data_IF_178554372962
#
_entry.id   IF_178554372962
#
_cell.length_a   1.000
_cell.length_b   1.000
_cell.length_c   1.000
_cell.angle_alpha   90.00
_cell.angle_beta   90.00
_cell.angle_gamma   90.00
#
_symmetry.space_group_name_H-M   'P 1'
#
loop_
_entity.id
_entity.type
_entity.pdbx_description
1 polymer ?
#
# COMPACT_ATOMS: atom_id res chain seq x y z
N UNK A 1 -19.73 -65.35 5.94
CA UNK A 1 -19.84 -64.85 4.17
C UNK A 1 -18.95 -63.50 4.04
N UNK A 2 -17.53 -63.35 4.08
CA UNK A 2 -16.72 -63.64 2.87
C UNK A 2 -16.87 -63.55 1.36
N UNK A 3 -16.19 -62.21 1.41
CA UNK A 3 -15.33 -62.01 0.04
C UNK A 3 -16.19 -61.50 -1.16
N UNK A 4 -15.22 -60.94 -2.11
CA UNK A 4 -15.67 -59.66 -2.89
C UNK A 4 -15.81 -59.33 -4.20
N UNK A 5 -15.82 -58.44 -5.15
CA UNK A 5 -15.77 -57.95 -6.27
C UNK A 5 -15.52 -56.86 -6.43
N UNK A 6 -13.65 -56.81 -6.51
CA UNK A 6 -12.94 -57.32 -7.87
C UNK A 6 -12.41 -55.29 -8.92
N UNK A 7 -11.04 -55.41 -8.44
CA UNK A 7 -10.91 -54.59 -9.64
C UNK A 7 -10.40 -55.10 -10.75
N UNK A 8 -10.91 -54.42 -12.09
CA UNK A 8 -10.51 -54.80 -13.28
C UNK A 8 -9.46 -53.55 -14.05
N UNK A 9 -8.58 -53.59 -14.36
CA UNK A 9 -7.93 -53.16 -14.83
C UNK A 9 -7.96 -52.90 -16.58
N UNK A 10 -8.13 -52.49 -17.17
CA UNK A 10 -7.97 -52.94 -19.06
C UNK A 10 -7.63 -51.80 -19.22
N UNK A 11 -5.84 -51.77 -19.67
CA UNK A 11 -5.24 -51.47 -20.84
C UNK A 11 -5.61 -52.08 -22.23
N UNK A 12 -6.16 -51.29 -23.24
CA UNK A 12 -5.41 -51.91 -24.44
C UNK A 12 -4.64 -51.07 -25.44
N UNK A 13 -3.42 -50.98 -25.46
CA UNK A 13 -2.96 -50.77 -26.54
C UNK A 13 -3.58 -49.86 -28.03
N UNK A 14 -2.06 -48.83 -28.18
CA UNK A 14 -1.66 -48.40 -29.17
C UNK A 14 -2.52 -48.77 -30.62
N UNK A 15 -2.28 -48.08 -31.74
CA UNK A 15 -1.43 -47.90 -32.60
C UNK A 15 -0.72 -47.15 -33.13
N UNK A 16 0.84 -47.29 -33.38
CA UNK A 16 1.28 -46.68 -33.84
C UNK A 16 1.46 -46.47 -35.59
N UNK A 17 2.30 -45.35 -36.28
CA UNK A 17 2.40 -45.09 -37.84
C UNK A 17 1.67 -43.62 -38.19
N UNK A 18 1.79 -42.85 -38.33
CA UNK A 18 2.85 -42.32 -39.28
C UNK A 18 3.61 -40.91 -38.99
N UNK A 19 5.13 -40.85 -39.06
CA UNK A 19 5.53 -39.69 -38.99
C UNK A 19 5.10 -39.18 -40.71
N UNK A 20 4.99 -37.84 -40.47
CA UNK A 20 5.17 -37.08 -41.85
C UNK A 20 6.15 -35.65 -41.27
N UNK A 21 7.69 -35.66 -41.42
CA UNK A 21 8.43 -34.20 -41.52
C UNK A 21 7.80 -33.40 -42.67
N UNK A 22 7.66 -32.33 -42.49
CA UNK A 22 7.39 -31.43 -43.11
C UNK A 22 8.24 -30.15 -42.57
N UNK A 23 9.15 -29.93 -42.50
CA UNK A 23 9.92 -28.90 -42.55
C UNK A 23 9.77 -27.45 -43.02
N UNK A 24 8.98 -26.89 -42.18
CA UNK A 24 8.36 -25.25 -42.50
C UNK A 24 8.65 -24.85 -41.22
N UNK A 25 9.98 -23.62 -41.13
CA UNK A 25 10.29 -22.83 -40.24
C UNK A 25 9.20 -21.98 -39.74
N UNK A 26 8.73 -21.99 -38.51
CA UNK A 26 7.93 -21.41 -37.69
C UNK A 26 8.72 -20.37 -37.06
N UNK A 27 8.84 -18.87 -37.52
CA UNK A 27 9.18 -18.22 -36.37
C UNK A 27 8.43 -18.09 -35.15
N UNK A 28 9.06 -18.06 -34.14
CA UNK A 28 8.32 -18.09 -32.83
C UNK A 28 8.12 -16.46 -32.71
N UNK A 29 6.94 -16.57 -33.09
CA UNK A 29 6.69 -14.85 -32.24
C UNK A 29 6.44 -15.27 -30.69
N UNK A 30 7.13 -14.35 -29.68
CA UNK A 30 6.82 -14.30 -28.49
C UNK A 30 5.33 -14.05 -28.31
N UNK A 31 4.82 -14.76 -27.81
CA UNK A 31 3.65 -14.47 -27.15
C UNK A 31 3.93 -13.91 -25.79
N UNK A 32 3.66 -12.27 -25.76
CA UNK A 32 4.07 -11.73 -24.95
C UNK A 32 2.41 -11.36 -24.72
N UNK A 33 2.30 -12.52 -23.74
CA UNK A 33 1.11 -12.32 -22.95
C UNK A 33 0.75 -11.06 -22.21
N UNK A 34 0.14 -10.10 -22.56
CA UNK A 34 -0.31 -8.31 -22.51
C UNK A 34 -1.31 -9.15 -21.58
N UNK A 35 -1.44 -9.51 -20.14
CA UNK A 35 -1.87 -9.46 -19.17
C UNK A 35 -2.18 -7.92 -18.94
N UNK A 36 -2.44 -7.50 -19.75
CA UNK A 36 -3.05 -6.11 -19.51
C UNK A 36 -3.66 -5.83 -18.06
N UNK A 37 -2.72 -5.67 -17.14
CA UNK A 37 -3.41 -5.30 -15.60
C UNK A 37 -3.37 -3.87 -15.51
N UNK A 38 -4.78 -3.27 -16.05
CA UNK A 38 -4.89 -2.22 -15.97
C UNK A 38 -4.75 -1.78 -14.53
N UNK A 39 -3.44 -1.47 -14.36
CA UNK A 39 -3.53 -0.64 -12.90
C UNK A 39 -4.33 0.47 -12.83
N UNK A 40 -5.33 -0.01 -12.48
CA UNK A 40 -6.11 1.75 -11.44
C UNK A 40 -5.28 2.29 -10.83
N UNK A 41 -4.92 3.59 -10.91
CA UNK A 41 -4.57 4.11 -9.72
C UNK A 41 -5.60 4.48 -8.51
N UNK A 42 -5.26 3.67 -7.24
CA UNK A 42 -5.75 3.26 -6.60
C UNK A 42 -5.10 5.11 -5.69
N UNK A 43 -5.62 6.12 -5.77
CA UNK A 43 -5.71 6.95 -4.68
C UNK A 43 -5.77 6.65 -3.22
N UNK A 44 -4.48 5.50 -2.26
CA UNK A 44 -4.70 5.42 -1.14
C UNK A 44 -3.71 4.03 -1.07
N UNK A 45 -2.77 3.57 -0.79
CA UNK A 45 -1.66 2.83 -0.62
C UNK A 45 -2.35 1.58 -0.30
N UNK A 46 -3.09 0.56 -1.12
CA UNK A 46 -3.13 -0.58 -0.34
C UNK A 46 -3.19 -1.85 -1.80
N UNK A 47 -1.47 -1.98 -1.78
CA UNK A 47 -1.37 -3.49 -2.27
C UNK A 47 -2.44 -4.43 -2.12
N UNK A 48 -3.41 -4.30 -3.27
CA UNK A 48 -3.79 -5.99 -3.40
C UNK A 48 -4.72 -6.61 -2.08
N UNK A 49 -5.55 -5.82 -2.24
CA UNK A 49 -6.84 -6.21 -1.28
C UNK A 49 -7.82 -6.23 -1.50
N UNK A 50 -8.97 -7.07 -1.69
CA UNK A 50 -10.46 -6.84 -1.79
C UNK A 50 -10.89 -5.81 -1.21
N UNK A 51 -11.65 -4.77 -1.31
CA UNK A 51 -12.03 -3.75 -0.36
C UNK A 51 -12.48 -3.93 0.82
N UNK A 52 -12.84 -3.53 1.73
CA UNK A 52 -13.13 -3.79 2.91
C UNK A 52 -15.29 -3.94 2.69
N UNK A 53 -15.82 -4.85 3.34
CA UNK A 53 -16.82 -5.38 3.28
C UNK A 53 -17.58 -4.04 3.64
N UNK A 54 -17.44 -3.36 4.51
CA UNK A 54 -18.10 -2.13 5.20
C UNK A 54 -17.60 -0.56 5.02
N UNK A 55 -16.90 -0.67 3.61
CA UNK A 55 -16.45 0.60 3.20
C UNK A 55 -17.81 1.31 2.44
N UNK A 56 -18.08 2.57 3.42
CA UNK A 56 -19.03 3.43 2.94
C UNK A 56 -18.25 4.73 2.12
N UNK A 57 -18.62 4.47 1.18
CA UNK A 57 -18.41 5.38 0.18
C UNK A 57 -19.86 6.19 -0.31
N UNK A 58 -19.58 7.45 0.30
CA UNK A 58 -20.44 8.88 0.25
C UNK A 58 -20.88 9.26 -1.05
N UNK A 59 -22.75 8.86 -1.60
CA UNK A 59 -22.87 8.94 -2.64
C UNK A 59 -22.77 10.60 -3.30
N UNK A 60 -22.39 10.74 -4.35
CA UNK A 60 -21.80 11.55 -5.07
C UNK A 60 -22.99 12.42 -5.64
N UNK A 61 -22.71 13.62 -5.67
CA UNK A 61 -24.29 14.62 -5.43
C UNK A 61 -24.47 14.57 -7.54
N UNK A 62 -26.16 13.76 -7.48
CA UNK A 62 -26.64 14.32 -8.69
C UNK A 62 -26.46 15.67 -9.43
N UNK A 63 -26.45 15.62 -10.52
CA UNK A 63 -26.45 17.03 -11.08
C UNK A 63 -27.84 18.00 -11.63
N UNK A 64 -28.55 16.90 -11.63
CA UNK A 64 -30.04 17.61 -11.44
C UNK A 64 -30.59 17.64 -10.11
N UNK A 65 -29.81 17.42 -9.19
CA UNK A 65 -30.40 17.98 -8.07
C UNK A 65 -29.39 18.97 -7.18
N UNK A 66 -29.27 19.94 -7.13
CA UNK A 66 -28.64 20.58 -6.54
C UNK A 66 -29.12 21.03 -4.93
N UNK A 67 -28.30 21.04 -4.17
CA UNK A 67 -28.64 20.81 -2.65
C UNK A 67 -29.20 22.46 -1.93
N UNK A 68 -28.71 23.09 -2.99
CA UNK A 68 -28.84 24.43 -2.53
C UNK A 68 -29.75 25.28 -3.62
N UNK A 69 -30.78 26.31 -3.60
CA UNK A 69 -31.12 26.74 -3.80
C UNK A 69 -30.39 28.09 -5.01
N UNK A 70 -31.15 28.55 -6.10
CA UNK A 70 -30.36 29.27 -6.89
C UNK A 70 -29.66 30.37 -6.45
N UNK A 71 -30.32 31.53 -5.97
CA UNK A 71 -29.98 32.52 -5.37
C UNK A 71 -29.21 32.33 -4.10
N UNK A 72 -29.28 31.50 -3.36
CA UNK A 72 -28.11 31.04 -2.36
C UNK A 72 -26.82 30.55 -2.63
N UNK A 73 -26.47 29.97 -4.35
CA UNK A 73 -25.29 29.85 -5.20
C UNK A 73 -24.94 31.22 -5.35
N UNK A 74 -25.37 31.59 -6.16
CA UNK A 74 -25.02 32.88 -6.57
C UNK A 74 -24.55 34.34 -5.36
N UNK A 75 -25.70 34.17 -4.15
CA UNK A 75 -24.84 35.00 -3.08
C UNK A 75 -23.37 34.46 -2.06
N UNK A 76 -23.05 33.22 -3.03
CA UNK A 76 -21.90 32.05 -2.19
C UNK A 76 -21.10 32.79 -2.76
N UNK A 77 -21.22 32.70 -4.46
CA UNK A 77 -20.10 33.59 -5.29
C UNK A 77 -19.92 34.78 -5.56
N UNK A 78 -20.59 35.74 -5.41
CA UNK A 78 -20.71 37.27 -5.28
C UNK A 78 -20.10 37.91 -3.97
N UNK A 79 -20.65 37.39 -2.69
CA UNK A 79 -19.96 37.50 -1.25
C UNK A 79 -18.95 37.09 -1.01
N UNK A 80 -18.27 35.78 -1.75
CA UNK A 80 -17.12 35.04 -1.79
C UNK A 80 -17.07 34.28 -0.18
N UNK A 81 -19.00 33.96 -0.12
CA UNK A 81 -19.11 33.67 1.47
C UNK A 81 -17.94 32.55 2.58
N UNK A 82 -17.55 31.88 1.19
CA UNK A 82 -16.59 30.40 1.73
C UNK A 82 -15.70 31.04 1.95
N UNK A 83 -15.08 32.35 1.47
CA UNK A 83 -13.92 32.68 1.74
C UNK A 83 -13.90 33.68 3.36
N UNK A 84 -15.28 34.12 3.54
CA UNK A 84 -15.46 34.60 4.97
C UNK A 84 -15.09 33.75 5.95
N UNK A 85 -16.05 32.79 5.80
CA UNK A 85 -16.14 31.33 6.46
C UNK A 85 -14.55 31.19 6.71
N UNK A 86 -13.81 30.68 5.83
CA UNK A 86 -12.07 30.20 6.07
C UNK A 86 -11.28 31.54 6.84
N UNK A 87 -11.83 32.81 6.67
CA UNK A 87 -10.94 34.11 7.53
C UNK A 87 -11.27 33.73 8.93
N UNK A 88 -12.82 33.52 9.23
CA UNK A 88 -13.20 32.70 10.87
C UNK A 88 -12.67 32.31 11.32
N UNK A 89 -12.37 31.02 10.27
CA UNK A 89 -11.82 30.17 11.28
C UNK A 89 -9.93 30.50 11.64
N UNK A 90 -9.47 30.97 10.83
CA UNK A 90 -8.01 31.56 10.62
C UNK A 90 -8.08 32.40 12.10
N UNK A 91 -9.07 33.04 12.29
CA UNK A 91 -9.21 34.34 13.58
C UNK A 91 -9.29 33.58 14.62
N UNK A 92 -10.28 32.21 14.68
CA UNK A 92 -10.74 31.43 15.33
C UNK A 92 -9.14 30.93 16.49
N UNK A 93 -8.22 30.20 15.15
CA UNK A 93 -7.03 29.71 15.40
C UNK A 93 -6.04 30.83 15.96
N UNK A 94 -6.23 32.12 16.07
CA UNK A 94 -5.31 33.24 16.61
C UNK A 94 -5.27 33.32 17.64
N UNK A 95 -6.82 33.36 17.79
CA UNK A 95 -6.90 33.26 19.73
C UNK A 95 -6.21 31.97 20.23
N UNK A 96 -6.24 30.91 19.94
CA UNK A 96 -6.02 30.06 20.61
C UNK A 96 -4.67 29.84 21.01
N UNK A 97 -4.01 29.09 22.28
CA UNK A 97 -3.08 29.67 22.51
C UNK A 97 -1.73 28.86 21.45
N UNK A 98 -0.44 29.22 21.67
CA UNK A 98 0.59 28.83 20.47
C UNK A 98 1.29 27.55 21.12
N UNK A 99 1.21 26.03 20.76
CA UNK A 99 1.84 25.04 20.77
C UNK A 99 3.25 25.04 20.70
N UNK A 100 4.27 26.27 20.82
CA UNK A 100 5.65 26.48 21.12
C UNK A 100 6.15 26.11 22.28
N UNK A 101 6.84 25.17 22.33
CA UNK A 101 7.82 24.60 22.78
C UNK A 101 9.17 25.40 23.02
N UNK A 102 9.94 26.22 24.42
CA UNK A 102 10.70 26.72 24.22
C UNK A 102 12.20 26.51 24.27
N UNK A 103 12.70 25.84 23.14
CA UNK A 103 14.04 25.27 23.08
C UNK A 103 15.04 25.94 23.04
N UNK A 104 16.53 25.66 23.72
CA UNK A 104 16.61 24.57 24.52
C UNK A 104 15.98 24.52 26.26
N UNK A 105 15.32 25.14 26.39
CA UNK A 105 15.09 24.81 28.10
C UNK A 105 14.21 23.98 28.15
N UNK A 106 12.64 23.86 27.03
CA UNK A 106 11.89 22.79 27.17
C UNK A 106 12.18 22.10 26.25
N UNK A 107 12.52 20.62 26.33
CA UNK A 107 12.43 19.43 25.85
C UNK A 107 10.94 18.55 25.57
N UNK A 108 10.64 18.30 24.49
CA UNK A 108 9.39 17.66 23.93
C UNK A 108 9.67 16.03 24.85
N UNK A 109 8.34 15.57 24.91
CA UNK A 109 8.35 13.92 25.55
C UNK A 109 9.22 13.11 24.99
N UNK A 110 10.11 12.42 25.14
CA UNK A 110 11.04 11.36 24.12
C UNK A 110 10.39 10.04 24.93
N UNK A 111 10.21 9.45 23.69
CA UNK A 111 9.74 7.96 23.76
C UNK A 111 11.25 6.65 24.81
N UNK A 112 11.02 5.95 25.07
CA UNK A 112 12.44 5.34 25.79
C UNK A 112 12.51 4.42 24.08
N UNK A 113 11.82 4.33 23.33
CA UNK A 113 11.93 3.80 22.05
C UNK A 113 12.70 4.37 20.99
N UNK A 114 12.96 6.00 21.37
CA UNK A 114 13.40 7.15 20.80
C UNK A 114 14.78 6.46 19.97
N UNK A 115 15.14 6.50 18.61
CA UNK A 115 16.20 6.20 17.36
C UNK A 115 16.84 7.77 17.52
N UNK A 116 17.58 7.53 18.40
CA UNK A 116 19.33 8.82 18.51
C UNK A 116 20.33 8.60 17.68
N UNK A 117 21.62 8.75 18.27
CA UNK A 117 22.66 8.45 17.83
C UNK A 117 23.15 6.45 18.39
N UNK A 118 23.73 6.79 17.44
CA UNK A 118 24.13 4.83 17.48
C UNK A 118 25.21 5.16 18.63
N UNK A 119 25.39 3.72 19.76
CA UNK A 119 26.60 3.54 19.98
C UNK A 119 26.56 2.34 20.73
N UNK A 120 28.20 1.96 20.86
CA UNK A 120 28.06 0.34 21.01
C UNK A 120 28.17 -0.14 22.69
N UNK A 121 27.63 -0.55 23.19
CA UNK A 121 27.38 -1.14 24.23
C UNK A 121 28.08 -1.63 24.74
N UNK A 122 28.92 -1.85 26.32
CA UNK A 122 29.79 -2.54 26.56
C UNK A 122 29.17 -3.84 28.02
N UNK A 123 29.82 -4.66 28.01
CA UNK A 123 29.46 -5.61 29.36
C UNK A 123 29.49 -5.22 30.70
N UNK A 124 29.46 -5.29 31.81
CA UNK A 124 29.54 -4.45 33.07
C UNK A 124 31.18 -4.47 33.35
N UNK A 125 31.49 -5.78 32.52
CA UNK A 125 33.05 -6.25 32.69
C UNK A 125 33.82 -5.38 32.10
N UNK A 126 33.58 -4.23 31.32
CA UNK A 126 34.18 -3.35 30.10
C UNK A 126 34.83 -4.19 28.40
N UNK A 127 34.38 -5.26 28.79
CA UNK A 127 34.56 -5.99 27.33
C UNK A 127 33.68 -5.53 26.26
N UNK A 128 33.57 -5.06 25.11
CA UNK A 128 32.69 -4.48 24.22
C UNK A 128 31.46 -5.69 23.91
N UNK A 129 30.15 -5.33 23.37
CA UNK A 129 29.50 -6.39 23.37
C UNK A 129 29.43 -6.91 21.49
N UNK A 130 30.61 -6.29 20.91
CA UNK A 130 30.90 -6.48 19.52
C UNK A 130 31.61 -7.75 19.25
N UNK A 131 30.98 -8.46 18.84
CA UNK A 131 32.10 -9.43 17.81
C UNK A 131 32.32 -9.97 16.74
N UNK A 132 32.03 -8.78 16.23
CA UNK A 132 32.17 -8.47 14.92
C UNK A 132 31.62 -9.33 13.94
N UNK A 133 30.17 -9.49 14.33
CA UNK A 133 29.13 -11.04 13.15
C UNK A 133 29.08 -10.50 12.02
N UNK A 134 28.76 -8.87 11.85
CA UNK A 134 28.84 -8.16 10.18
C UNK A 134 27.26 -8.45 10.15
N UNK A 135 26.14 -8.86 11.32
CA UNK A 135 24.85 -8.90 11.45
C UNK A 135 23.90 -7.67 10.97
N UNK A 136 24.48 -6.78 11.83
CA UNK A 136 23.99 -5.36 11.73
C UNK A 136 24.66 -4.76 10.21
N UNK A 137 25.58 -4.92 9.56
CA UNK A 137 25.57 -4.80 8.41
C UNK A 137 24.74 -4.95 7.46
N UNK A 138 24.63 -6.41 7.48
CA UNK A 138 23.49 -7.16 6.57
C UNK A 138 21.82 -6.69 6.62
N UNK A 139 21.20 -6.24 7.87
CA UNK A 139 20.41 -5.98 8.17
C UNK A 139 20.21 -4.14 8.38
N UNK A 140 21.28 -3.69 7.83
CA UNK A 140 21.16 -2.01 7.16
C UNK A 140 20.63 -1.97 5.83
N UNK A 141 19.26 -1.25 5.88
CA UNK A 141 18.94 -1.42 4.23
C UNK A 141 19.44 -0.06 3.96
N UNK A 142 20.40 0.43 4.23
CA UNK A 142 21.28 1.77 3.64
C UNK A 142 22.73 1.09 2.63
N UNK A 143 22.60 -0.37 2.82
CA UNK A 143 24.12 -0.66 2.03
C UNK A 143 23.96 -0.44 0.62
N UNK A 144 24.44 0.53 0.06
CA UNK A 144 24.73 1.25 -1.54
C UNK A 144 25.31 0.20 -2.40
N UNK A 145 23.68 -0.38 -3.31
CA UNK A 145 24.04 -0.94 -4.36
C UNK A 145 25.14 0.45 -5.36
#
# INVERSE_FOLDING_TARGET
>A
MSSPRVLTALARSRPTASRLTATAGRYSAPAFSTSAQAQRPTLGGQTEGPAPENFRMTPPPRWNQPKDSLMDHAGKYFLLGEMARGMYVLLEQFFRPPYTIYYPFEKGPISPRFRGEHALRRYPTGEERCIACKLSEGQHGTTLT
#
